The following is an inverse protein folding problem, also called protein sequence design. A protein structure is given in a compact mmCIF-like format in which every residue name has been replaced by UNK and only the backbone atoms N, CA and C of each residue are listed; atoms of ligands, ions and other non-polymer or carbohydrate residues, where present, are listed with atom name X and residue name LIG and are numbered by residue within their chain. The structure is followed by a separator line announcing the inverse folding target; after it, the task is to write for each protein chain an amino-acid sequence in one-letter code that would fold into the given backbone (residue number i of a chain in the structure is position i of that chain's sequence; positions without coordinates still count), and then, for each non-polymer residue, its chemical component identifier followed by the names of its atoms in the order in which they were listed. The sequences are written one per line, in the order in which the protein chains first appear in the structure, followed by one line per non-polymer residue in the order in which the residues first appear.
data_IF_183726231970
#
_entry.id   IF_183726231970
#
_cell.length_a   1.000
_cell.length_b   1.000
_cell.length_c   1.000
_cell.angle_alpha   90.00
_cell.angle_beta   90.00
_cell.angle_gamma   90.00
#
_symmetry.space_group_name_H-M   'P 1'
#
loop_
_entity.id
_entity.type
_entity.pdbx_description
1 polymer ?
#
# COMPACT_ATOMS: atom_id res chain seq x y z
N UNK A 1 0.65 26.28 17.43
CA UNK A 1 0.55 24.91 17.53
C UNK A 1 -0.43 24.32 17.83
N UNK A 2 -0.92 24.63 19.06
CA UNK A 2 -2.47 24.13 19.21
C UNK A 2 -3.41 24.38 18.16
N UNK A 3 -4.19 25.86 18.48
CA UNK A 3 -4.84 26.01 17.16
C UNK A 3 -4.49 25.31 15.95
N UNK A 4 -3.80 24.78 15.60
CA UNK A 4 -3.25 23.65 14.39
C UNK A 4 -4.09 22.63 14.46
N UNK A 5 -3.74 22.05 15.72
CA UNK A 5 -4.14 20.70 15.93
C UNK A 5 -5.37 20.67 16.00
N UNK A 6 -6.14 21.57 17.02
CA UNK A 6 -7.97 21.70 17.08
C UNK A 6 -8.48 21.78 15.93
N UNK A 7 -8.00 22.85 15.26
CA UNK A 7 -8.81 22.66 13.92
C UNK A 7 -8.54 21.38 12.61
N UNK A 8 -7.85 21.21 12.71
CA UNK A 8 -7.42 19.67 12.38
C UNK A 8 -8.17 18.62 13.11
N UNK A 9 -8.09 18.76 14.20
CA UNK A 9 -9.16 17.45 14.51
C UNK A 9 -11.08 17.94 14.32
N UNK A 10 -11.17 19.06 14.68
CA UNK A 10 -12.37 19.64 13.76
C UNK A 10 -12.70 19.14 12.40
N UNK A 11 -11.85 19.60 11.80
CA UNK A 11 -11.98 18.89 10.36
C UNK A 11 -12.16 17.56 9.77
N UNK A 12 -11.36 16.96 10.67
CA UNK A 12 -11.26 15.04 10.61
C UNK A 12 -12.92 15.10 11.31
N UNK A 13 -12.95 15.52 12.49
CA UNK A 13 -14.52 14.83 12.97
C UNK A 13 -15.59 14.96 11.84
N UNK A 14 -15.60 16.23 11.55
CA UNK A 14 -16.56 17.04 10.42
C UNK A 14 -16.42 16.00 9.58
N UNK A 15 -15.44 15.60 8.61
CA UNK A 15 -15.10 14.91 7.52
C UNK A 15 -15.14 13.43 7.33
N UNK A 16 -14.78 13.10 7.91
CA UNK A 16 -14.56 11.06 8.19
C UNK A 16 -15.92 10.44 7.76
N UNK A 17 -17.05 11.21 8.29
CA UNK A 17 -18.35 10.13 7.78
C UNK A 17 -18.64 10.59 6.27
N UNK A 18 -17.81 11.35 5.57
CA UNK A 18 -18.50 11.66 4.01
C UNK A 18 -17.38 11.04 3.14
N UNK A 19 -16.14 11.23 4.15
CA UNK A 19 -14.36 10.20 3.10
C UNK A 19 -15.06 8.89 3.40
N UNK A 20 -15.55 8.32 4.57
CA UNK A 20 -15.07 6.80 4.68
C UNK A 20 -16.11 6.71 3.32
N UNK A 21 -17.64 6.80 3.01
CA UNK A 21 -18.61 6.53 1.86
C UNK A 21 -18.16 6.65 0.64
N UNK A 22 -17.25 8.02 0.34
CA UNK A 22 -16.18 8.02 -0.70
C UNK A 22 -14.88 6.61 -0.57
N UNK A 23 -14.33 6.54 0.36
CA UNK A 23 -13.40 4.89 0.05
C UNK A 23 -14.20 3.69 0.07
N UNK A 24 -15.43 3.80 0.88
CA UNK A 24 -16.10 2.26 0.64
C UNK A 24 -17.00 2.43 -1.08
N UNK A 25 -16.61 3.52 -1.42
CA UNK A 25 -16.86 3.19 -2.91
C UNK A 25 -15.98 3.36 -4.04
N UNK A 26 -14.12 3.36 -3.82
CA UNK A 26 -13.56 3.15 -4.47
C UNK A 26 -12.75 1.73 -4.04
N UNK A 27 -12.93 1.33 -2.71
CA UNK A 27 -12.67 -0.12 -2.29
C UNK A 27 -13.51 -1.10 -2.70
N UNK A 28 -14.72 -1.07 -1.96
CA UNK A 28 -15.92 -2.14 -2.04
C UNK A 28 -16.02 -2.84 -0.73
N UNK A 29 -15.07 -2.51 -0.02
CA UNK A 29 -14.63 -3.07 1.37
C UNK A 29 -14.30 -2.07 2.93
N UNK A 30 -14.87 -2.51 4.02
CA UNK A 30 -14.88 -1.49 4.52
C UNK A 30 -14.12 -1.22 5.18
N UNK A 31 -12.60 -1.89 5.71
CA UNK A 31 -11.68 -2.17 6.42
C UNK A 31 -10.73 -1.46 5.49
N UNK A 32 -10.36 -1.61 4.08
CA UNK A 32 -9.82 -1.06 3.29
C UNK A 32 -10.41 0.48 3.17
N UNK A 33 -11.58 0.76 3.14
CA UNK A 33 -11.77 1.96 3.33
C UNK A 33 -11.26 3.05 4.71
N UNK A 34 -11.84 2.41 5.84
CA UNK A 34 -10.82 3.14 6.97
C UNK A 34 -9.70 3.01 6.57
N UNK A 35 -9.18 2.09 6.00
CA UNK A 35 -7.76 2.26 6.15
C UNK A 35 -6.61 3.76 5.19
N UNK A 36 -7.79 3.64 4.16
CA UNK A 36 -7.77 5.05 2.87
C UNK A 36 -7.96 5.91 3.82
N UNK A 37 -8.84 6.44 4.43
CA UNK A 37 -9.12 7.33 5.44
C UNK A 37 -8.23 7.41 6.53
N UNK A 38 -7.75 7.14 7.08
CA UNK A 38 -7.12 7.35 8.44
C UNK A 38 -5.50 7.67 7.57
N UNK A 39 -5.22 6.93 6.36
CA UNK A 39 -3.79 7.01 5.68
C UNK A 39 -4.11 8.75 4.96
N UNK A 40 -4.88 9.32 4.66
CA UNK A 40 -4.94 10.09 4.06
C UNK A 40 -5.05 11.35 5.24
N UNK A 41 -5.85 10.89 6.32
CA UNK A 41 -5.99 11.87 7.44
C UNK A 41 -4.25 12.47 7.60
N UNK A 42 -3.68 11.08 8.02
CA UNK A 42 -1.93 11.28 8.52
C UNK A 42 -1.13 12.28 7.62
N UNK A 43 -1.24 12.13 6.03
CA UNK A 43 -0.75 12.76 4.85
C UNK A 43 -1.08 14.11 5.56
N UNK A 44 -2.19 14.54 5.65
CA UNK A 44 -2.71 15.58 5.52
C UNK A 44 -2.72 16.35 6.66
N UNK A 45 -2.61 15.90 7.81
CA UNK A 45 -1.85 16.51 9.29
C UNK A 45 -0.51 17.78 9.12
N UNK A 46 0.73 16.40 8.87
CA UNK A 46 1.82 16.96 8.35
C UNK A 46 1.93 17.98 7.51
N UNK A 47 0.96 18.27 6.76
CA UNK A 47 1.35 20.05 5.64
C UNK A 47 -0.44 20.73 6.15
N UNK A 48 -1.07 20.50 6.95
CA UNK A 48 -2.52 20.97 7.36
C UNK A 48 -2.59 22.76 7.46
N UNK A 49 -1.03 23.26 8.40
CA UNK A 49 -1.32 24.52 8.02
C UNK A 49 -1.25 25.18 6.85
N UNK A 50 -0.51 24.46 5.56
CA UNK A 50 -0.24 24.86 4.18
C UNK A 50 -1.73 24.96 3.61
N UNK A 51 -2.24 23.55 3.84
CA UNK A 51 -3.77 23.53 3.10
C UNK A 51 -4.35 24.35 3.55
N UNK A 52 -4.77 24.81 4.86
CA UNK A 52 -6.02 26.06 4.98
C UNK A 52 -5.50 27.32 5.00
N UNK A 53 -4.17 27.55 5.12
CA UNK A 53 -3.88 28.51 4.86
C UNK A 53 -4.30 29.15 2.75
N UNK A 54 -4.13 28.23 1.85
CA UNK A 54 -4.53 27.95 0.66
C UNK A 54 -5.93 28.24 0.03
N UNK A 55 -6.54 28.19 1.63
CA UNK A 55 -8.06 27.82 1.39
C UNK A 55 -8.78 26.77 1.73
N UNK A 56 -10.20 26.44 0.92
CA UNK A 56 -10.76 25.18 1.22
C UNK A 56 -9.65 24.35 1.17
N UNK A 57 -9.95 23.02 2.52
CA UNK A 57 -9.00 22.00 2.19
C UNK A 57 -9.81 21.09 1.56
N UNK A 58 -11.05 20.87 1.43
CA UNK A 58 -11.61 19.39 1.26
C UNK A 58 -11.24 18.92 -0.14
N UNK A 59 -11.02 19.93 -1.72
CA UNK A 59 -10.28 19.48 -2.77
C UNK A 59 -8.95 19.06 -2.65
N UNK A 60 -8.06 19.73 -1.61
CA UNK A 60 -6.97 18.81 -1.18
C UNK A 60 -7.04 17.26 -0.61
N UNK A 61 -7.57 17.59 0.20
CA UNK A 61 -8.32 16.09 1.19
C UNK A 61 -8.84 15.11 -0.27
N UNK A 62 -9.43 15.24 -0.84
CA UNK A 62 -10.07 14.24 -2.09
C UNK A 62 -9.50 13.75 -2.92
N UNK A 63 -8.59 15.01 -3.37
CA UNK A 63 -7.23 14.39 -3.89
C UNK A 63 -5.96 13.49 -3.78
N UNK A 64 -5.78 13.71 -2.33
CA UNK A 64 -4.98 12.87 -1.51
C UNK A 64 -5.48 11.58 -1.35
N UNK A 65 -6.85 11.20 -0.59
CA UNK A 65 -7.16 10.22 -1.02
C UNK A 65 -7.43 9.44 -2.25
N UNK A 66 -8.07 10.08 -3.56
CA UNK A 66 -8.28 9.18 -4.75
C UNK A 66 -6.70 8.88 -5.39
N UNK A 67 -5.53 9.87 -5.05
CA UNK A 67 -4.69 9.69 -5.59
C UNK A 67 -3.82 8.29 -4.55
N UNK A 68 -3.91 7.88 -3.56
CA UNK A 68 -3.83 7.15 -2.48
C UNK A 68 -4.23 5.99 -3.00
N UNK A 69 -5.46 5.54 -3.25
CA UNK A 69 -6.33 4.37 -3.62
C UNK A 69 -5.88 4.42 -5.42
N UNK A 70 -5.84 5.35 -5.91
CA UNK A 70 -4.60 4.68 -7.22
C UNK A 70 -3.51 4.34 -7.12
N UNK A 71 -2.68 4.79 -6.52
CA UNK A 71 -1.27 4.42 -6.10
C UNK A 71 -1.53 2.82 -5.83
N UNK A 72 -2.35 2.47 -4.60
CA UNK A 72 -2.69 1.19 -4.01
C UNK A 72 -2.85 0.05 -5.25
N UNK A 73 -4.18 0.33 -6.20
CA UNK A 73 -4.83 -0.27 -7.41
C UNK A 73 -3.66 -0.83 -8.47
N UNK A 74 -3.03 0.78 -8.80
CA UNK A 74 -2.12 0.09 -9.56
C UNK A 74 -1.00 -0.74 -9.36
N UNK A 75 -0.61 -0.40 -7.91
CA UNK A 75 0.06 -1.74 -7.78
C UNK A 75 0.00 -3.14 -7.57
N UNK A 76 -1.33 -3.18 -6.66
CA UNK A 76 -1.61 -4.71 -6.80
C UNK A 76 -2.04 -4.94 -8.39
N UNK A 77 -2.35 -4.39 -9.39
CA UNK A 77 -2.55 -4.80 -10.88
C UNK A 77 -1.23 -4.96 -11.14
N UNK A 78 -0.21 -4.53 -10.68
CA UNK A 78 1.57 -5.01 -11.26
C UNK A 78 1.61 -6.14 -10.48
N UNK A 79 1.53 -7.11 -9.42
CA UNK A 79 1.60 -7.99 -9.36
C UNK A 79 1.03 -9.49 -9.90
N UNK A 80 0.26 -9.30 -10.82
CA UNK A 80 0.23 -9.96 -11.62
C UNK A 80 0.90 -10.57 -12.86
N UNK A 81 1.98 -10.37 -12.28
CA UNK A 81 3.36 -11.29 -12.97
C UNK A 81 3.65 -12.19 -11.61
N UNK A 82 3.37 -13.56 -12.53
CA UNK A 82 3.59 -14.71 -11.63
C UNK A 82 4.73 -15.30 -13.15
N UNK A 83 6.28 -14.83 -12.70
CA UNK A 83 7.07 -15.89 -13.96
C UNK A 83 6.67 -16.93 -14.16
N UNK A 84 6.29 -17.57 -14.95
CA UNK A 84 5.65 -19.11 -14.98
C UNK A 84 7.76 -19.46 -14.67
N UNK A 85 7.38 -20.43 -13.83
CA UNK A 85 9.20 -21.37 -13.28
C UNK A 85 9.41 -21.91 -15.45
N UNK A 86 10.29 -21.55 -15.74
CA UNK A 86 11.29 -22.68 -16.28
C UNK A 86 12.21 -23.23 -15.48
N UNK A 87 11.68 -24.26 -14.98
CA UNK A 87 12.21 -25.56 -14.67
C UNK A 87 13.13 -26.38 -15.76
N UNK A 88 14.32 -25.88 -15.78
CA UNK A 88 15.07 -26.41 -16.77
C UNK A 88 16.81 -26.59 -15.37
N UNK A 89 16.48 -27.46 -14.93
CA UNK A 89 17.40 -27.66 -13.97
C UNK A 89 17.65 -29.45 -14.40
N UNK A 90 18.54 -29.71 -15.24
CA UNK A 90 19.01 -31.32 -15.67
C UNK A 90 19.20 -31.71 -14.53
N UNK A 91 18.24 -32.37 -14.08
CA UNK A 91 18.63 -33.73 -13.21
C UNK A 91 19.85 -34.18 -13.49
N UNK A 92 20.83 -34.13 -12.42
CA UNK A 92 21.87 -34.66 -12.47
C UNK A 92 21.94 -36.58 -12.35
N UNK A 93 22.35 -36.85 -13.69
CA UNK A 93 21.85 -38.62 -13.52
C UNK A 93 23.46 -39.33 -11.99
N UNK A 94 22.47 -39.72 -11.31
CA UNK A 94 23.33 -39.78 -10.12
C UNK A 94 23.62 -41.18 -10.16
N UNK A 95 23.98 -41.72 -10.98
CA UNK A 95 24.37 -42.96 -11.91
C UNK A 95 26.06 -43.20 -11.47
N UNK A 96 26.88 -42.19 -11.09
CA UNK A 96 28.20 -41.64 -11.91
C UNK A 96 28.57 -41.59 -10.54
N UNK A 97 27.88 -41.28 -9.39
CA UNK A 97 28.45 -41.10 -7.73
C UNK A 97 28.79 -42.06 -7.00
N UNK A 98 28.67 -43.53 -7.14
CA UNK A 98 29.03 -44.89 -6.43
C UNK A 98 30.17 -45.23 -6.36
N UNK A 99 31.06 -44.70 -7.95
CA UNK A 99 32.69 -44.91 -7.72
C UNK A 99 33.68 -44.39 -7.05
N UNK A 100 33.34 -43.96 -6.26
CA UNK A 100 34.42 -43.43 -5.06
C UNK A 100 34.12 -43.22 -3.63
N UNK A 101 33.59 -44.92 -3.20
CA UNK A 101 33.93 -45.65 -2.33
C UNK A 101 34.59 -46.88 -2.42
N UNK A 102 36.08 -47.51 -1.85
CA UNK A 102 36.60 -48.58 -2.46
C UNK A 102 37.58 -48.26 -3.42
N UNK A 103 39.17 -47.85 -2.83
CA UNK A 103 40.39 -48.24 -3.67
C UNK A 103 40.97 -47.50 -3.68
N UNK A 104 41.91 -46.73 -2.78
CA UNK A 104 43.58 -47.40 -2.94
C UNK A 104 43.57 -47.13 -1.22
N UNK A 105 44.06 -48.28 -0.31
CA UNK A 105 45.07 -48.11 0.47
C UNK A 105 46.38 -48.55 -0.58
N UNK A 106 47.38 -47.04 0.52
CA UNK A 106 48.70 -47.75 0.72
C UNK A 106 49.31 -46.20 1.51
#
# INVERSE_FOLDING_TARGET
MDADRSSFEAYVQSRTAALSRIAFLLTGDHHLAEDLVQQTFLRVAGRWRRVVAEGDPDPYVRKVLYHQHVSWWRRSRRTTETALGTTDQPVPDTADQVAITIAVQQ
#
